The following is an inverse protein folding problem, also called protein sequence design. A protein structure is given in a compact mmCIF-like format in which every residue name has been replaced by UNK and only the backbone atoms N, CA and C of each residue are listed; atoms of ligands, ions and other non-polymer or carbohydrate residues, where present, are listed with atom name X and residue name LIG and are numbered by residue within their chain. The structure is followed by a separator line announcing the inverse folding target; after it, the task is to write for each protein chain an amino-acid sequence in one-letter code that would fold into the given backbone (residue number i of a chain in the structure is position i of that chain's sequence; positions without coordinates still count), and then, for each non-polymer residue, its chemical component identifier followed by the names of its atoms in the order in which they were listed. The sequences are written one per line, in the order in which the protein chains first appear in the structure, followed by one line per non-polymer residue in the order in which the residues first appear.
data_IF_873364835058
#
_entry.id   IF_873364835058
#
_cell.length_a   1.000
_cell.length_b   1.000
_cell.length_c   1.000
_cell.angle_alpha   90.00
_cell.angle_beta   90.00
_cell.angle_gamma   90.00
#
_symmetry.space_group_name_H-M   'P 1'
#
loop_
_entity.id
_entity.type
_entity.pdbx_description
1 polymer ?
#
# COMPACT_ATOMS: atom_id res chain seq x y z
N UNK A 1 -1.59 6.04 -25.07
CA UNK A 1 -2.64 5.74 -23.82
C UNK A 1 -2.01 6.71 -22.87
N UNK A 2 -2.11 7.69 -22.35
CA UNK A 2 -1.40 8.32 -21.21
C UNK A 2 -1.24 7.40 -19.86
N UNK A 3 -0.19 7.29 -19.50
CA UNK A 3 0.20 6.45 -18.53
C UNK A 3 -0.41 6.77 -17.44
N UNK A 4 -0.67 5.47 -16.13
CA UNK A 4 -0.88 6.10 -14.57
C UNK A 4 0.14 6.45 -13.81
N UNK A 5 0.13 7.39 -12.97
CA UNK A 5 1.05 7.36 -11.72
C UNK A 5 0.48 6.94 -10.65
N UNK A 6 1.04 5.71 -9.83
CA UNK A 6 1.04 5.84 -8.71
C UNK A 6 1.70 6.78 -7.67
N UNK A 7 1.21 6.76 -6.65
CA UNK A 7 1.74 7.80 -5.72
C UNK A 7 1.74 7.16 -4.18
N UNK A 8 2.83 6.84 -3.35
CA UNK A 8 2.07 6.15 -1.93
C UNK A 8 3.27 6.94 -1.39
N UNK A 9 2.47 7.82 -0.13
CA UNK A 9 2.67 9.02 0.80
C UNK A 9 2.73 8.71 2.24
N UNK A 10 3.55 9.08 2.78
CA UNK A 10 3.69 8.74 4.36
C UNK A 10 2.82 9.92 5.07
N UNK A 11 2.01 9.53 5.77
CA UNK A 11 0.77 10.75 6.73
C UNK A 11 1.23 10.54 8.39
N UNK A 12 1.76 9.75 8.90
CA UNK A 12 2.46 10.11 10.07
C UNK A 12 4.33 9.70 10.28
N UNK A 13 4.96 10.80 10.14
CA UNK A 13 6.20 11.31 9.98
C UNK A 13 7.07 10.39 11.46
N UNK A 14 7.21 9.18 11.62
CA UNK A 14 7.50 8.01 12.69
C UNK A 14 7.99 7.15 12.85
N UNK A 15 9.45 7.03 13.41
CA UNK A 15 10.52 5.77 12.61
C UNK A 15 9.19 4.61 12.19
N UNK A 16 8.36 3.86 12.95
CA UNK A 16 7.52 3.04 12.46
C UNK A 16 6.66 3.17 11.30
N UNK A 17 6.24 4.46 10.90
CA UNK A 17 5.70 4.94 9.86
C UNK A 17 6.49 4.95 8.90
N UNK A 18 8.16 5.02 8.57
CA UNK A 18 8.91 5.07 8.06
C UNK A 18 9.40 3.50 7.26
N UNK A 19 9.15 2.97 8.26
CA UNK A 19 9.50 1.41 7.74
C UNK A 19 8.25 1.01 7.22
N UNK A 20 6.73 0.95 7.54
CA UNK A 20 5.88 0.82 7.03
C UNK A 20 5.43 1.51 5.67
N UNK A 21 5.68 2.45 5.48
CA UNK A 21 6.02 3.15 4.18
C UNK A 21 6.92 2.30 3.20
N UNK A 22 8.22 2.20 3.40
CA UNK A 22 8.88 0.99 3.18
C UNK A 22 8.19 -0.36 2.11
N UNK A 23 7.68 -0.93 3.20
CA UNK A 23 6.61 -2.34 3.31
C UNK A 23 5.76 -2.35 2.71
N UNK A 24 5.31 -0.77 2.57
CA UNK A 24 3.87 -0.72 1.70
C UNK A 24 4.77 -0.53 -0.02
N UNK A 25 5.83 0.46 -0.35
CA UNK A 25 5.95 0.65 -1.58
C UNK A 25 6.66 -1.04 -1.86
N UNK A 26 7.26 -1.46 -1.21
CA UNK A 26 7.96 -3.16 -1.92
C UNK A 26 7.26 -3.91 -2.11
N UNK A 27 5.80 -3.96 -1.31
CA UNK A 27 4.51 -4.51 -1.60
C UNK A 27 3.80 -4.82 -2.77
N UNK A 28 3.44 -2.87 -3.47
CA UNK A 28 3.30 -2.64 -4.23
C UNK A 28 3.86 -3.16 -5.96
N UNK A 29 5.33 -3.03 -5.72
CA UNK A 29 6.39 -3.52 -6.45
C UNK A 29 6.06 -4.63 -6.56
N UNK A 30 6.09 -5.60 -5.63
CA UNK A 30 5.57 -7.01 -6.28
C UNK A 30 4.31 -7.72 -6.17
N UNK A 31 3.10 -6.77 -6.23
CA UNK A 31 1.85 -6.38 -6.65
C UNK A 31 2.09 -6.50 -8.89
N UNK A 32 3.22 -5.19 -8.76
CA UNK A 32 3.06 -5.07 -10.12
C UNK A 32 3.79 -5.86 -11.16
N UNK A 33 5.18 -6.48 -10.57
CA UNK A 33 5.46 -7.24 -11.00
C UNK A 33 4.77 -8.55 -11.23
N UNK A 34 4.53 -9.31 -10.05
CA UNK A 34 3.28 -10.23 -10.55
C UNK A 34 2.12 -10.29 -11.35
N UNK A 35 1.70 -9.18 -11.87
CA UNK A 35 0.71 -9.14 -12.43
C UNK A 35 0.91 -8.69 -14.49
N UNK A 36 2.15 -8.68 -14.37
CA UNK A 36 3.48 -8.31 -15.31
C UNK A 36 3.44 -7.05 -15.95
N UNK A 37 2.82 -5.79 -14.79
CA UNK A 37 2.57 -4.72 -15.30
C UNK A 37 4.34 -4.36 -15.50
N UNK A 38 4.40 -2.99 -16.83
CA UNK A 38 5.08 -2.13 -16.62
C UNK A 38 5.31 -0.95 -15.71
N UNK A 39 5.44 -1.09 -14.63
CA UNK A 39 5.56 -0.37 -13.28
C UNK A 39 6.92 0.18 -13.36
N UNK A 40 7.52 1.60 -13.23
CA UNK A 40 9.15 2.14 -13.20
C UNK A 40 9.20 1.95 -11.37
N UNK A 41 9.71 1.86 -11.67
CA UNK A 41 10.64 1.61 -9.45
C UNK A 41 9.96 3.01 -8.65
N UNK A 42 9.68 2.89 -7.98
CA UNK A 42 9.15 3.81 -7.02
C UNK A 42 10.08 4.65 -6.35
N UNK A 43 10.24 6.30 -7.04
CA UNK A 43 11.13 7.50 -6.59
C UNK A 43 10.63 8.13 -6.10
N UNK A 44 11.53 9.06 -5.40
CA UNK A 44 11.37 9.84 -4.30
C UNK A 44 11.03 11.17 -5.51
N UNK A 45 9.74 11.78 -5.06
CA UNK A 45 9.57 13.23 -5.88
C UNK A 45 9.80 14.43 -5.33
N UNK A 46 10.68 14.76 -6.48
CA UNK A 46 11.44 15.99 -6.41
C UNK A 46 12.14 15.81 -5.36
N UNK A 47 13.48 16.38 -5.32
CA UNK A 47 14.88 15.53 -4.51
C UNK A 47 14.81 16.52 -3.18
N UNK A 48 13.93 16.54 -2.60
CA UNK A 48 13.69 16.95 -1.08
C UNK A 48 12.90 15.91 0.22
N UNK A 49 14.42 15.48 0.46
CA UNK A 49 14.09 13.84 1.45
C UNK A 49 12.94 14.00 1.96
N UNK A 50 12.62 15.11 2.60
CA UNK A 50 11.03 15.25 3.34
C UNK A 50 9.99 15.30 2.62
N UNK A 51 10.27 15.48 1.04
CA UNK A 51 9.04 15.04 0.67
C UNK A 51 8.78 13.17 0.54
N UNK A 52 8.30 12.64 1.65
CA UNK A 52 7.87 11.41 1.74
C UNK A 52 6.71 10.72 0.87
N UNK A 53 6.73 11.08 -0.53
CA UNK A 53 6.16 10.30 -1.20
C UNK A 53 7.12 10.17 -2.31
N UNK A 54 6.92 8.60 -2.61
CA UNK A 54 7.10 7.85 -3.86
C UNK A 54 6.52 7.97 -5.02
N UNK A 55 6.75 7.90 -6.18
CA UNK A 55 5.75 8.21 -7.40
C UNK A 55 6.26 6.70 -8.44
N UNK A 56 5.55 6.27 -9.27
CA UNK A 56 6.05 5.40 -10.19
C UNK A 56 4.91 5.24 -11.57
N UNK A 57 5.14 5.26 -12.43
CA UNK A 57 4.64 5.40 -13.59
C UNK A 57 4.07 3.73 -14.35
N UNK A 58 2.96 3.74 -14.37
CA UNK A 58 2.39 2.27 -15.04
C UNK A 58 1.63 2.82 -16.51
N UNK A 59 2.58 1.71 -17.03
CA UNK A 59 2.47 1.96 -18.66
C UNK A 59 1.45 1.18 -19.25
N UNK A 60 -0.31 1.78 -19.77
CA UNK A 60 -1.03 0.61 -20.09
C UNK A 60 -2.03 0.72 -18.92
N UNK A 61 -3.06 -0.39 -18.87
CA UNK A 61 -4.30 -0.55 -17.78
C UNK A 61 -3.43 -0.35 -16.50
N UNK A 62 -4.36 -0.42 -15.68
CA UNK A 62 -4.06 -0.27 -14.18
C UNK A 62 -4.53 -1.45 -13.56
N UNK A 63 -3.43 -2.73 -13.24
CA UNK A 63 -4.54 -4.07 -12.71
C UNK A 63 -5.15 -3.96 -11.63
N UNK A 64 -6.09 -4.61 -11.67
CA UNK A 64 -7.27 -4.75 -10.67
C UNK A 64 -6.59 -5.22 -9.04
N UNK A 65 -5.56 -5.95 -9.21
CA UNK A 65 -4.80 -6.02 -7.78
C UNK A 65 -4.18 -4.48 -7.04
N UNK A 66 -3.78 -3.77 -7.97
CA UNK A 66 -3.70 -2.63 -7.44
C UNK A 66 -4.91 -1.50 -7.37
N UNK A 67 -5.91 -1.50 -8.59
CA UNK A 67 -7.12 -0.96 -8.07
C UNK A 67 -7.54 -1.13 -6.58
N UNK A 68 -6.75 -1.97 -6.02
CA UNK A 68 -7.85 -2.64 -4.26
C UNK A 68 -6.23 -2.09 -3.21
N UNK A 69 -5.48 -1.75 -3.85
CA UNK A 69 -4.23 -1.20 -2.95
C UNK A 69 -4.85 0.06 -2.84
N UNK A 70 -5.90 1.11 -3.82
CA UNK A 70 -5.65 2.65 -3.46
C UNK A 70 -6.88 2.93 -2.27
N UNK A 71 -5.98 3.62 -1.00
CA UNK A 71 -6.36 4.39 -0.60
C UNK A 71 -5.64 4.52 0.84
N UNK A 72 -5.65 4.41 1.89
CA UNK A 72 -5.44 4.78 3.22
C UNK A 72 -4.83 2.94 4.01
N UNK A 73 -3.93 3.22 4.45
CA UNK A 73 -3.13 1.77 4.72
C UNK A 73 -3.15 1.89 6.14
N UNK A 74 -3.01 1.09 7.44
CA UNK A 74 -3.18 1.52 8.29
C UNK A 74 -2.18 0.50 9.22
N UNK A 75 -0.97 0.80 9.78
CA UNK A 75 -0.49 -0.46 10.29
C UNK A 75 -0.35 0.16 11.79
N UNK A 76 -0.33 -1.39 12.74
CA UNK A 76 -0.86 -0.91 14.16
C UNK A 76 1.06 -1.97 14.50
N UNK A 77 1.29 -0.93 15.09
CA UNK A 77 2.83 -1.60 15.21
C UNK A 77 3.63 -1.28 17.10
N UNK A 78 4.95 -2.10 17.33
CA UNK A 78 5.53 -1.75 18.32
C UNK A 78 6.67 -0.58 17.76
N UNK A 79 7.36 0.45 18.65
CA UNK A 79 8.79 0.98 17.79
C UNK A 79 9.75 0.04 17.96
N UNK A 80 10.52 0.47 17.51
CA UNK A 80 11.98 -0.54 16.64
C UNK A 80 12.47 -0.87 17.83
N UNK A 81 12.83 -2.32 18.15
CA UNK A 81 13.96 -2.41 19.82
C UNK A 81 13.20 -2.39 20.90
N UNK A 82 11.81 -2.49 21.23
CA UNK A 82 11.37 -2.65 21.94
C UNK A 82 9.75 -3.97 22.15
N UNK A 83 9.58 -5.11 22.75
CA UNK A 83 9.16 -6.05 22.46
C UNK A 83 8.02 -5.94 23.13
N UNK A 84 7.70 -4.97 24.41
CA UNK A 84 6.41 -4.40 25.34
C UNK A 84 6.17 -3.00 24.87
N UNK A 85 4.99 -2.69 24.69
CA UNK A 85 4.85 -1.15 25.20
C UNK A 85 3.70 -0.87 24.03
N UNK A 86 3.01 0.57 24.34
CA UNK A 86 1.64 1.24 23.51
C UNK A 86 1.92 0.72 21.99
N UNK A 87 1.01 0.37 21.75
CA UNK A 87 0.91 0.36 20.33
C UNK A 87 0.48 1.55 19.46
N UNK A 88 1.85 1.48 18.65
CA UNK A 88 1.51 2.93 17.52
C UNK A 88 0.49 2.57 16.72
N UNK A 89 0.02 3.53 16.08
CA UNK A 89 -1.18 3.34 14.63
C UNK A 89 -0.62 4.19 13.69
N UNK A 90 -0.09 4.10 12.32
CA UNK A 90 0.76 4.85 11.74
C UNK A 90 0.05 4.72 10.43
N UNK A 91 0.08 5.41 9.24
CA UNK A 91 -0.56 5.67 8.05
C UNK A 91 0.07 5.91 6.90
N UNK A 92 -0.21 5.28 5.68
CA UNK A 92 0.02 5.70 4.20
C UNK A 92 -0.56 5.52 3.44
N UNK A 93 -0.80 6.30 2.28
CA UNK A 93 -1.81 6.74 1.38
C UNK A 93 -1.25 6.31 0.18
N UNK A 94 -2.28 5.85 -0.48
CA UNK A 94 -1.81 5.18 -2.04
C UNK A 94 -2.59 5.44 -2.94
N UNK A 95 -2.71 6.22 -3.57
CA UNK A 95 -3.02 7.02 -4.72
C UNK A 95 -3.32 6.91 -6.56
N UNK A 96 -3.83 7.04 -7.02
CA UNK A 96 -3.21 6.58 -8.56
C UNK A 96 -4.01 8.04 -9.72
N UNK A 97 -3.06 8.42 -10.05
CA UNK A 97 -3.29 9.53 -10.87
C UNK A 97 -3.64 8.89 -12.74
N UNK A 98 -4.56 9.33 -13.21
CA UNK A 98 -4.86 8.75 -14.49
C UNK A 98 -5.43 9.72 -15.48
N UNK A 99 -5.36 9.68 -16.70
CA UNK A 99 -6.36 10.22 -17.59
C UNK A 99 -7.82 11.05 -16.95
N UNK A 100 -8.11 10.14 -16.48
CA UNK A 100 -9.63 10.76 -15.98
C UNK A 100 -9.87 11.11 -14.76
N UNK A 101 -8.69 11.62 -13.85
CA UNK A 101 -8.35 12.62 -12.78
C UNK A 101 -8.00 11.44 -11.85
N UNK A 102 -7.65 11.59 -10.20
CA UNK A 102 -7.10 10.91 -9.07
C UNK A 102 -8.36 9.95 -9.07
N UNK A 103 -7.82 8.72 -8.53
CA UNK A 103 -8.79 7.52 -7.82
C UNK A 103 -7.77 7.07 -6.61
N UNK A 104 -8.29 7.16 -5.77
CA UNK A 104 -7.92 6.52 -4.34
C UNK A 104 -9.36 6.15 -2.97
N UNK A 105 -9.36 5.40 -2.48
CA UNK A 105 -10.22 6.11 -1.23
C UNK A 105 -9.93 6.74 -0.16
N UNK A 106 -10.74 7.75 0.62
CA UNK A 106 -10.15 8.14 1.96
C UNK A 106 -10.38 7.35 3.27
N UNK A 107 -10.74 6.13 2.77
CA UNK A 107 -10.75 5.30 3.88
C UNK A 107 -9.99 4.37 4.10
N UNK A 108 -9.79 3.77 5.10
CA UNK A 108 -8.90 2.52 4.86
C UNK A 108 -9.22 1.08 3.99
N UNK A 109 -8.50 1.29 3.37
CA UNK A 109 -8.74 0.09 3.20
C UNK A 109 -7.79 -1.32 3.43
N UNK A 110 -7.35 -1.32 4.18
CA UNK A 110 -6.45 -2.34 5.13
C UNK A 110 -5.54 -2.12 6.45
N UNK A 111 -5.95 -2.75 7.35
CA UNK A 111 -5.21 -2.62 8.64
C UNK A 111 -4.09 -3.62 8.90
N UNK A 112 -2.80 -3.66 9.24
CA UNK A 112 -1.90 -4.25 9.08
C UNK A 112 -1.60 -4.10 10.60
N UNK A 113 -1.38 -5.28 11.29
CA UNK A 113 -1.37 -5.68 12.79
C UNK A 113 -0.08 -6.55 12.36
N UNK A 114 1.06 -5.84 12.87
CA UNK A 114 2.25 -6.44 12.99
C UNK A 114 2.27 -7.28 14.52
N UNK A 115 2.21 -6.71 15.51
CA UNK A 115 1.99 -7.76 16.53
C UNK A 115 1.37 -9.00 16.55
N UNK A 116 0.06 -9.05 15.87
CA UNK A 116 -0.61 -10.46 15.87
C UNK A 116 -0.57 -11.21 14.33
N UNK A 117 0.63 -10.31 13.73
CA UNK A 117 0.85 -10.70 12.38
C UNK A 117 0.11 -11.28 11.18
N UNK A 118 -1.42 -10.29 11.06
CA UNK A 118 -2.29 -10.49 10.01
C UNK A 118 -2.63 -9.00 9.46
N UNK A 119 -3.39 -9.17 8.32
CA UNK A 119 -4.49 -8.00 7.82
C UNK A 119 -5.47 -7.90 7.64
N UNK A 120 -6.12 -7.15 7.85
CA UNK A 120 -7.50 -6.75 7.98
C UNK A 120 -7.70 -6.17 6.57
N UNK A 121 -8.36 -6.87 5.85
CA UNK A 121 -9.11 -6.27 4.92
C UNK A 121 -10.67 -5.51 4.69
N UNK A 122 -10.52 -4.14 4.99
CA UNK A 122 -11.95 -3.75 4.85
C UNK A 122 -13.00 -3.77 3.77
N UNK A 123 -12.30 -3.83 2.60
CA UNK A 123 -13.77 -4.20 1.56
C UNK A 123 -14.31 -5.64 1.58
N UNK A 124 -13.35 -6.49 2.16
CA UNK A 124 -13.58 -7.46 1.71
C UNK A 124 -14.40 -8.63 3.10
N UNK A 125 -14.08 -7.66 4.46
CA UNK A 125 -13.40 -8.29 5.95
C UNK A 125 -12.75 -9.80 5.63
N UNK A 126 -12.09 -9.89 5.15
CA UNK A 126 -10.97 -11.01 5.24
C UNK A 126 -9.77 -10.83 6.27
N UNK A 127 -9.00 -12.14 6.85
CA UNK A 127 -8.14 -11.59 7.12
C UNK A 127 -7.25 -12.41 6.65
N UNK A 128 -6.28 -11.74 6.46
CA UNK A 128 -4.98 -12.33 5.46
C UNK A 128 -3.76 -12.47 6.24
N UNK A 129 -2.91 -13.16 6.13
CA UNK A 129 -1.22 -13.58 6.61
C UNK A 129 -0.82 -12.82 6.35
N UNK A 130 -0.17 -11.50 7.11
CA UNK A 130 0.87 -10.48 6.67
C UNK A 130 2.10 -10.45 5.82
N UNK A 131 2.63 -11.47 6.16
CA UNK A 131 3.95 -11.92 5.33
C UNK A 131 3.79 -12.11 3.85
N UNK A 132 2.42 -12.71 3.28
CA UNK A 132 2.01 -12.95 2.39
C UNK A 132 1.50 -12.35 1.98
N UNK A 133 0.99 -10.88 2.38
CA UNK A 133 0.17 -10.04 1.99
C UNK A 133 1.36 -8.87 1.61
N UNK A 134 2.25 -9.16 2.60
CA UNK A 134 3.42 -7.62 1.92
C UNK A 134 4.90 -8.39 1.36
N UNK A 135 4.31 -9.36 1.23
CA UNK A 135 5.74 -10.11 -0.29
C UNK A 135 4.55 -9.90 -1.38
N UNK A 136 3.77 -8.98 -1.71
CA UNK A 136 2.69 -9.31 -3.01
C UNK A 136 2.21 -10.32 -3.45
N UNK A 137 2.32 -11.83 -2.30
CA UNK A 137 1.70 -13.20 -2.73
C UNK A 137 0.41 -13.40 -2.60
N UNK A 138 -0.45 -12.74 -1.66
CA UNK A 138 -1.78 -13.12 -1.20
C UNK A 138 -2.47 -11.70 -1.22
N UNK A 139 -3.41 -11.59 -2.44
CA UNK A 139 -4.43 -10.43 -2.14
C UNK A 139 -5.84 -10.90 -1.60
N UNK A 140 -7.01 -10.30 -1.26
CA UNK A 140 -8.01 -10.39 -0.52
C UNK A 140 -8.86 -11.73 -1.95
N UNK A 141 -9.12 -12.38 -1.74
CA UNK A 141 -10.29 -13.29 -2.62
C UNK A 141 -10.94 -12.11 -3.67
N UNK A 142 -10.96 -12.08 -4.74
CA UNK A 142 -12.11 -10.53 -5.18
C UNK A 142 -13.21 -11.56 -5.72
N UNK A 143 -13.66 -12.62 -4.61
CA UNK A 143 -14.99 -13.77 -5.78
C UNK A 143 -15.94 -12.30 -6.15
N UNK A 144 -16.47 -12.64 -7.13
CA UNK A 144 -17.49 -12.04 -8.23
C UNK A 144 -18.62 -11.91 -6.82
N UNK A 145 -19.45 -11.33 -6.59
CA UNK A 145 -20.83 -11.17 -6.15
C UNK A 145 -21.71 -10.98 -7.55
N UNK A 146 -21.45 -12.10 -8.38
CA UNK A 146 -22.46 -11.76 -9.11
C UNK A 146 -23.51 -13.31 -8.64
N UNK A 147 -25.01 -13.13 -7.74
CA UNK A 147 -25.52 -13.65 -7.42
C UNK A 147 -26.84 -13.05 -6.50
#
# INVERSE_FOLDING_TARGET
MTPYTLSVSLLDDTEPGVAFFEDVCAMLQAIAAREGSRMTALQTRGGDQASRTRCATISGQLPAALVRELGIHRAQRLPAGVSVGRILTVRVAVRCFGPDGATARDSAVKTYNYVLRFVSAHDSGERLNLDAVLSGTLLPSGEDRLA
#
